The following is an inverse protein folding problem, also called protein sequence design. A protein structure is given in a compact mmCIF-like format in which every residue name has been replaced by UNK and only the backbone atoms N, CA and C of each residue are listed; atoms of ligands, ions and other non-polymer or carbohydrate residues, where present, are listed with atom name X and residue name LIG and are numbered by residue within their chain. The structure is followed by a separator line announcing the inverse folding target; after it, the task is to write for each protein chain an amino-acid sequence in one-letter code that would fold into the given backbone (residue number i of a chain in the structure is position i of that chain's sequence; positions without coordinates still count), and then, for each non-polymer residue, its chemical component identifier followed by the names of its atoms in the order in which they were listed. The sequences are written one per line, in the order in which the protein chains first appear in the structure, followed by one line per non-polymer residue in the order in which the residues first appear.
data_IF_688667631693
#
_entry.id   IF_688667631693
#
_cell.length_a   1.000
_cell.length_b   1.000
_cell.length_c   1.000
_cell.angle_alpha   90.00
_cell.angle_beta   90.00
_cell.angle_gamma   90.00
#
_symmetry.space_group_name_H-M   'P 1'
#
loop_
_entity.id
_entity.type
_entity.pdbx_description
1 polymer ?
#
# COMPACT_ATOMS: atom_id res chain seq x y z
N UNK A 1 -8.69 -1.57 20.03
CA UNK A 1 -7.72 -0.80 21.15
C UNK A 1 -6.14 -1.54 20.51
N UNK A 2 -5.12 -0.48 21.40
CA UNK A 2 -3.64 -0.75 21.43
C UNK A 2 -3.58 -2.00 22.13
N UNK A 3 -2.86 -2.90 21.49
CA UNK A 3 -2.06 -3.97 22.47
C UNK A 3 -1.52 -3.70 23.27
N UNK A 4 -1.67 -3.28 25.06
CA UNK A 4 -0.70 -3.01 25.89
C UNK A 4 -0.17 -4.55 25.92
N UNK A 5 -0.17 -5.57 25.29
CA UNK A 5 0.71 -6.88 25.14
C UNK A 5 1.84 -6.85 24.71
N UNK A 6 1.70 -6.22 23.48
CA UNK A 6 2.67 -5.56 22.59
C UNK A 6 4.01 -5.29 23.20
N UNK A 7 4.06 -4.17 23.95
CA UNK A 7 5.38 -3.54 24.78
C UNK A 7 5.67 -4.00 25.58
N UNK A 8 4.81 -4.95 26.44
CA UNK A 8 5.07 -5.63 27.35
C UNK A 8 6.82 -6.56 27.55
N UNK A 9 7.79 -6.32 28.35
CA UNK A 9 9.01 -6.89 28.16
C UNK A 9 9.73 -5.90 27.33
N UNK A 10 9.74 -5.60 26.69
CA UNK A 10 10.11 -3.96 25.82
C UNK A 10 10.83 -3.02 26.68
N UNK A 11 12.45 -2.78 26.52
CA UNK A 11 12.96 -1.87 27.00
C UNK A 11 12.24 -0.49 26.15
N UNK A 12 11.78 0.24 26.55
CA UNK A 12 11.71 1.15 25.80
C UNK A 12 13.07 2.51 25.85
N UNK A 13 13.55 2.28 26.50
CA UNK A 13 14.75 3.51 27.26
C UNK A 13 16.30 2.85 26.21
N UNK A 14 16.40 1.88 25.43
CA UNK A 14 17.64 1.54 25.24
C UNK A 14 17.11 1.43 23.85
N UNK A 15 17.77 2.67 23.00
CA UNK A 15 17.68 2.54 21.52
C UNK A 15 15.90 3.08 21.22
N UNK A 16 16.37 3.32 19.75
CA UNK A 16 14.94 3.03 18.75
C UNK A 16 13.70 2.76 19.04
N UNK A 17 12.80 3.03 19.44
CA UNK A 17 11.70 1.55 19.89
C UNK A 17 10.89 1.37 18.51
N UNK A 18 11.08 1.98 17.36
CA UNK A 18 10.55 2.02 16.40
C UNK A 18 11.82 1.00 14.93
N UNK A 19 13.00 0.60 15.67
CA UNK A 19 14.17 -0.33 15.11
C UNK A 19 13.64 -1.55 15.62
N UNK A 20 12.87 -1.86 16.49
CA UNK A 20 12.57 -3.17 17.54
C UNK A 20 11.28 -4.26 16.36
N UNK A 21 11.52 -4.82 15.73
CA UNK A 21 10.92 -5.52 14.49
C UNK A 21 9.29 -6.14 15.17
N UNK A 22 9.66 -6.51 16.69
CA UNK A 22 8.67 -7.28 17.27
C UNK A 22 7.38 -6.19 17.68
N UNK A 23 7.75 -4.98 17.72
CA UNK A 23 6.90 -3.59 18.78
C UNK A 23 6.40 -2.84 16.93
N UNK A 24 4.94 -3.52 17.08
CA UNK A 24 4.02 -2.13 16.32
C UNK A 24 4.32 -1.05 17.13
N UNK A 25 4.70 -0.12 15.43
CA UNK A 25 4.61 1.36 15.39
C UNK A 25 3.49 2.21 15.76
N UNK A 26 2.52 1.39 15.75
CA UNK A 26 1.10 2.11 16.63
C UNK A 26 1.01 1.92 18.46
N UNK A 27 1.59 1.02 18.71
CA UNK A 27 2.14 0.83 20.15
C UNK A 27 3.06 1.64 20.63
N UNK A 28 4.20 1.92 19.83
CA UNK A 28 5.36 2.88 20.18
C UNK A 28 4.49 4.67 20.42
N UNK A 29 3.73 4.59 19.15
CA UNK A 29 3.02 6.30 19.47
C UNK A 29 2.10 6.23 19.95
N UNK A 30 1.43 5.30 20.59
CA UNK A 30 0.58 5.28 21.86
C UNK A 30 1.52 5.72 23.49
N UNK A 31 2.52 4.91 23.25
CA UNK A 31 3.19 5.27 24.62
C UNK A 31 3.73 6.87 24.70
N UNK A 32 4.63 6.77 23.56
CA UNK A 32 5.49 8.48 23.14
C UNK A 32 3.71 9.53 23.08
N UNK A 33 3.11 8.98 22.90
CA UNK A 33 1.85 9.98 23.54
C UNK A 33 0.82 10.06 24.50
N UNK A 34 1.21 9.19 25.33
CA UNK A 34 0.99 9.09 26.70
C UNK A 34 -0.59 8.35 27.11
N UNK A 35 -0.99 7.78 25.93
CA UNK A 35 -2.12 7.03 25.86
C UNK A 35 -2.06 5.56 26.37
N UNK A 36 -1.30 5.05 26.60
CA UNK A 36 -0.83 3.75 26.96
C UNK A 36 0.92 4.05 28.59
N UNK A 37 0.68 3.50 29.58
CA UNK A 37 1.57 3.98 30.09
C UNK A 37 2.58 3.12 31.04
N UNK A 38 3.52 2.45 31.42
CA UNK A 38 3.93 1.88 32.03
C UNK A 38 3.47 2.11 33.72
N UNK A 39 3.27 0.80 34.43
CA UNK A 39 2.33 1.42 35.70
C UNK A 39 3.94 0.84 36.59
N UNK A 40 4.69 2.02 37.44
CA UNK A 40 5.74 2.24 37.98
C UNK A 40 5.57 0.43 39.30
N UNK A 41 7.05 -0.27 38.96
CA UNK A 41 7.28 -1.49 40.34
C UNK A 41 6.29 -2.61 39.28
N UNK A 42 5.35 -2.56 38.08
CA UNK A 42 5.35 -3.72 37.82
C UNK A 42 5.45 -3.85 36.42
N UNK A 43 5.24 -4.96 35.96
CA UNK A 43 5.29 -5.12 34.31
C UNK A 43 4.01 -5.07 33.28
N UNK A 44 2.78 -4.05 34.05
CA UNK A 44 1.96 -4.17 33.30
C UNK A 44 1.47 -2.40 32.94
N UNK A 45 0.59 -2.51 32.43
CA UNK A 45 0.44 -1.28 31.33
C UNK A 45 -0.83 -0.31 31.64
N UNK A 46 -0.92 0.77 31.43
CA UNK A 46 -2.10 1.21 31.70
C UNK A 46 -2.42 2.44 30.83
N UNK A 47 -3.69 2.52 30.37
CA UNK A 47 -4.38 2.98 29.34
C UNK A 47 -4.57 4.52 30.17
N UNK A 48 -4.88 5.51 29.05
CA UNK A 48 -5.23 7.01 29.85
C UNK A 48 -6.30 6.80 30.23
N UNK A 49 -7.28 5.97 29.35
CA UNK A 49 -9.01 6.35 29.85
C UNK A 49 -9.41 5.55 31.15
N UNK A 50 -10.25 6.35 31.81
CA UNK A 50 -10.05 5.44 33.23
C UNK A 50 -11.29 4.39 33.11
N UNK A 51 -11.79 3.92 33.84
CA UNK A 51 -12.50 2.76 34.14
C UNK A 51 -14.13 3.27 34.03
N UNK A 52 -14.79 2.51 32.43
CA UNK A 52 -16.10 3.31 32.20
C UNK A 52 -16.00 4.59 31.84
N UNK A 53 -14.65 5.06 30.60
CA UNK A 53 -14.66 5.94 30.13
C UNK A 53 -14.80 5.35 29.08
N UNK A 54 -15.57 6.18 27.98
CA UNK A 54 -15.62 6.08 26.60
C UNK A 54 -15.49 6.96 25.55
N UNK A 55 -14.99 6.75 23.98
CA UNK A 55 -14.55 7.40 23.47
C UNK A 55 -15.42 7.57 22.32
N UNK A 56 -15.53 8.20 21.25
CA UNK A 56 -16.26 8.78 20.11
C UNK A 56 -15.19 8.33 18.96
N UNK A 57 -15.25 7.55 18.31
CA UNK A 57 -14.36 7.61 17.13
C UNK A 57 -14.92 8.59 16.26
N UNK A 58 -14.31 8.48 15.17
CA UNK A 58 -13.99 9.01 13.70
C UNK A 58 -13.49 8.63 13.08
N UNK A 59 -13.33 8.14 11.57
CA UNK A 59 -12.33 7.71 10.52
C UNK A 59 -12.58 8.78 9.21
N UNK A 60 -11.40 8.77 8.67
CA UNK A 60 -11.30 9.20 7.07
C UNK A 60 -10.33 8.34 6.10
N UNK A 61 -10.64 8.60 5.13
CA UNK A 61 -9.93 7.67 4.28
C UNK A 61 -9.30 8.32 3.12
N UNK A 62 -8.71 8.81 2.44
CA UNK A 62 -8.58 9.62 1.03
C UNK A 62 -7.77 8.71 0.37
N UNK A 63 -7.88 8.10 -0.74
CA UNK A 63 -7.12 7.76 -1.99
C UNK A 63 -7.14 8.23 -3.23
N UNK A 64 -6.16 8.25 -3.97
CA UNK A 64 -5.86 8.49 -5.03
C UNK A 64 -4.68 7.73 -5.80
N UNK A 65 -4.51 7.80 -7.16
CA UNK A 65 -3.43 7.36 -7.69
C UNK A 65 -3.37 6.79 -8.99
N UNK A 66 -2.72 6.46 -10.03
CA UNK A 66 -2.91 5.98 -11.21
C UNK A 66 -1.73 4.98 -11.86
N UNK A 67 -2.17 4.50 -12.70
CA UNK A 67 -0.88 3.71 -13.89
C UNK A 67 -1.17 4.11 -15.21
N UNK A 68 0.13 4.95 -15.23
CA UNK A 68 0.27 5.13 -17.15
C UNK A 68 1.00 4.23 -17.89
N UNK A 69 0.30 3.68 -18.87
CA UNK A 69 1.11 2.91 -19.96
C UNK A 69 1.40 3.34 -21.36
N UNK A 70 3.13 3.49 -20.85
CA UNK A 70 3.74 4.05 -22.65
C UNK A 70 4.03 2.43 -23.70
N UNK A 71 3.26 2.75 -24.60
CA UNK A 71 3.25 1.70 -25.45
C UNK A 71 4.40 1.67 -26.72
N UNK A 72 4.98 0.87 -26.78
CA UNK A 72 5.79 1.30 -28.41
C UNK A 72 5.50 -0.05 -29.12
N UNK A 73 4.80 0.04 -29.91
CA UNK A 73 4.40 -1.02 -30.66
C UNK A 73 4.67 -1.25 -32.39
N UNK A 74 4.86 -2.49 -32.79
CA UNK A 74 5.10 -2.61 -34.27
C UNK A 74 4.29 -3.76 -34.71
N UNK A 75 4.13 -3.56 -35.87
CA UNK A 75 3.27 -4.18 -36.65
C UNK A 75 3.60 -5.08 -38.30
N UNK A 76 3.42 -6.28 -38.29
CA UNK A 76 3.72 -6.04 -40.16
C UNK A 76 2.52 -7.47 -40.50
N UNK A 77 2.15 -7.15 -42.17
CA UNK A 77 1.56 -7.90 -42.63
C UNK A 77 2.48 -8.51 -43.94
N UNK A 78 2.18 -10.06 -44.01
CA UNK A 78 3.06 -10.81 -44.78
C UNK A 78 2.07 -11.55 -45.45
N UNK A 79 2.05 -10.84 -46.72
CA UNK A 79 1.22 -11.19 -48.18
C UNK A 79 -0.24 -11.53 -48.02
N UNK A 80 -0.74 -10.33 -46.68
CA UNK A 80 -2.33 -10.72 -46.75
C UNK A 80 -2.73 -11.68 -45.93
N UNK A 81 -1.52 -13.17 -45.69
CA UNK A 81 -2.12 -14.29 -44.83
C UNK A 81 -1.77 -14.26 -43.93
N UNK A 82 -0.55 -13.63 -43.43
CA UNK A 82 -0.17 -13.83 -41.99
C UNK A 82 0.22 -12.29 -41.55
N UNK A 83 -0.34 -11.90 -39.83
CA UNK A 83 -0.51 -10.42 -39.47
C UNK A 83 0.40 -10.80 -38.27
N UNK A 84 1.66 -9.98 -37.97
CA UNK A 84 2.46 -10.23 -36.73
C UNK A 84 2.54 -8.66 -35.77
N UNK A 85 2.19 -9.17 -34.65
CA UNK A 85 2.11 -7.36 -34.36
C UNK A 85 2.95 -7.94 -32.49
N UNK A 86 4.09 -6.72 -31.96
CA UNK A 86 4.54 -6.82 -30.93
C UNK A 86 4.73 -5.59 -30.21
N UNK A 87 4.22 -5.18 -29.01
CA UNK A 87 3.83 -4.44 -28.08
C UNK A 87 4.84 -4.47 -27.00
N UNK A 88 5.97 -3.08 -27.12
CA UNK A 88 6.48 -3.23 -25.59
C UNK A 88 5.84 -2.23 -24.52
N UNK A 89 5.32 -2.62 -23.36
CA UNK A 89 4.73 -1.38 -22.70
C UNK A 89 5.85 -0.99 -21.39
N UNK A 90 5.57 0.20 -20.85
CA UNK A 90 6.54 0.30 -20.00
C UNK A 90 5.44 1.48 -18.76
N UNK A 91 5.39 0.96 -17.60
CA UNK A 91 4.16 1.44 -16.86
C UNK A 91 5.16 2.39 -15.41
N UNK A 92 4.21 3.53 -15.14
CA UNK A 92 4.74 4.00 -13.98
C UNK A 92 3.34 4.02 -13.20
N UNK A 93 3.01 3.80 -12.19
CA UNK A 93 2.69 3.93 -11.04
C UNK A 93 2.66 4.78 -9.80
N UNK A 94 1.70 6.00 -9.49
CA UNK A 94 2.01 6.59 -8.51
C UNK A 94 0.53 6.70 -7.66
N UNK A 95 0.45 6.12 -6.46
CA UNK A 95 -0.49 5.45 -5.67
C UNK A 95 -0.53 6.65 -3.75
N UNK A 96 -1.26 7.41 -3.31
CA UNK A 96 -1.45 7.65 -2.35
C UNK A 96 -2.45 7.48 -1.29
N UNK A 97 -2.14 6.73 -0.16
CA UNK A 97 -3.31 6.62 0.73
C UNK A 97 -3.06 7.60 1.95
N UNK A 98 -3.79 8.26 2.16
CA UNK A 98 -4.36 9.14 3.62
C UNK A 98 -5.17 8.51 4.71
N UNK A 99 -4.76 8.01 5.62
CA UNK A 99 -6.32 7.88 6.86
C UNK A 99 -5.71 9.14 7.77
N UNK A 100 -7.30 9.12 8.23
CA UNK A 100 -7.34 9.88 9.87
C UNK A 100 -7.94 9.08 10.66
N UNK A 101 -7.79 8.88 12.08
CA UNK A 101 -8.69 8.84 12.64
C UNK A 101 -8.50 9.23 14.15
N UNK A 102 -9.74 9.57 14.56
CA UNK A 102 -10.00 10.37 15.51
C UNK A 102 -10.52 9.92 16.96
N UNK A 103 -10.34 10.14 18.11
CA UNK A 103 -11.14 9.70 19.07
C UNK A 103 -11.13 11.34 20.15
N UNK A 104 -12.64 11.78 20.47
CA UNK A 104 -12.82 12.48 21.61
C UNK A 104 -13.28 11.76 22.89
N UNK A 105 -12.49 11.76 24.21
CA UNK A 105 -12.52 11.15 25.33
C UNK A 105 -13.44 12.05 26.10
N UNK A 106 -14.59 11.08 26.42
CA UNK A 106 -15.74 12.18 27.42
C UNK A 106 -15.11 13.14 29.11
N UNK A 107 -14.37 12.04 29.26
CA UNK A 107 -13.33 13.17 30.05
C UNK A 107 -12.61 14.29 29.97
N UNK A 108 -12.64 14.43 28.73
CA UNK A 108 -11.45 15.64 27.99
C UNK A 108 -10.36 15.38 27.38
N UNK A 109 -10.39 16.01 26.11
CA UNK A 109 -9.31 15.78 25.36
C UNK A 109 -9.57 14.60 24.14
N UNK A 110 -8.59 14.73 23.55
CA UNK A 110 -8.65 14.16 22.01
C UNK A 110 -7.77 13.45 21.32
N UNK A 111 -7.22 12.41 20.51
CA UNK A 111 -6.17 12.38 20.06
C UNK A 111 -6.60 12.26 18.70
N UNK A 112 -5.75 11.83 17.49
CA UNK A 112 -5.66 12.26 16.04
C UNK A 112 -4.53 11.52 15.47
N UNK A 113 -4.68 10.39 14.81
CA UNK A 113 -3.60 10.03 14.11
C UNK A 113 -3.95 9.78 12.92
N UNK A 114 -2.82 10.48 12.21
CA UNK A 114 -2.53 10.18 10.99
C UNK A 114 -1.80 9.19 10.23
N UNK A 115 -2.26 8.92 8.71
CA UNK A 115 -1.18 7.27 8.48
C UNK A 115 -1.17 8.37 7.27
N UNK A 116 -0.23 8.16 6.19
CA UNK A 116 0.37 8.69 5.23
C UNK A 116 0.81 7.13 4.33
N UNK A 117 0.76 6.46 3.30
CA UNK A 117 1.36 5.95 2.47
C UNK A 117 1.55 6.45 0.88
N UNK A 118 2.72 5.99 0.74
CA UNK A 118 2.96 6.75 -0.95
C UNK A 118 3.30 5.48 -1.58
N UNK A 119 2.95 4.81 -2.17
CA UNK A 119 3.04 4.12 -3.20
C UNK A 119 3.47 4.41 -4.58
N UNK A 120 4.92 4.17 -5.28
CA UNK A 120 5.33 5.06 -6.82
C UNK A 120 6.43 4.03 -7.22
N UNK A 121 6.26 3.61 -8.62
CA UNK A 121 7.05 2.87 -9.30
C UNK A 121 6.65 2.73 -10.70
N UNK A 122 7.56 1.14 -11.43
CA UNK A 122 7.13 1.48 -13.12
C UNK A 122 6.82 -0.41 -12.87
N UNK A 123 6.70 -0.41 -13.78
CA UNK A 123 6.64 -1.76 -14.65
C UNK A 123 7.08 -2.43 -16.33
N UNK A 124 7.00 -3.11 -16.67
CA UNK A 124 7.31 -3.61 -18.40
C UNK A 124 6.77 -4.87 -18.49
N UNK A 125 5.80 -4.94 -19.45
CA UNK A 125 5.63 -6.26 -20.03
C UNK A 125 5.89 -6.28 -21.41
N UNK A 126 5.82 -7.51 -22.09
CA UNK A 126 5.56 -7.30 -23.80
C UNK A 126 4.61 -8.35 -23.93
N UNK A 127 3.76 -7.19 -25.28
CA UNK A 127 2.70 -8.40 -25.85
C UNK A 127 2.98 -8.69 -27.32
N UNK A 128 2.72 -10.24 -27.44
CA UNK A 128 2.54 -10.64 -29.27
C UNK A 128 1.66 -11.07 -29.60
N UNK A 129 1.02 -10.54 -30.62
CA UNK A 129 -0.39 -10.91 -31.19
C UNK A 129 0.34 -11.80 -32.54
N UNK A 130 -0.24 -12.84 -33.48
CA UNK A 130 -0.30 -13.09 -34.69
C UNK A 130 -1.89 -13.45 -35.12
N UNK A 131 -1.99 -13.29 -36.57
CA UNK A 131 -3.44 -13.35 -36.83
C UNK A 131 -3.23 -14.30 -38.90
N UNK A 132 -3.78 -15.51 -38.53
CA UNK A 132 -3.30 -16.22 -39.80
C UNK A 132 -5.03 -16.12 -40.23
N UNK A 133 -4.72 -15.80 -42.12
CA UNK A 133 -5.57 -15.39 -42.41
C UNK A 133 -5.71 -16.93 -43.45
N UNK A 134 -6.10 -17.98 -43.84
CA UNK A 134 -5.86 -18.90 -44.54
C UNK A 134 -6.61 -18.74 -45.46
N UNK A 135 -7.51 -18.27 -45.33
CA UNK A 135 -8.71 -18.14 -46.58
C UNK A 135 -9.60 -16.69 -46.23
N UNK A 136 -9.77 -16.22 -47.11
CA UNK A 136 -11.07 -14.53 -47.19
C UNK A 136 -12.00 -14.82 -46.59
N UNK A 137 -12.42 -15.81 -46.30
CA UNK A 137 -13.27 -16.06 -45.46
C UNK A 137 -13.29 -16.34 -43.79
N UNK A 138 -12.07 -16.88 -43.73
CA UNK A 138 -10.97 -17.42 -42.11
C UNK A 138 -10.41 -16.69 -41.50
N UNK A 139 -10.19 -16.93 -39.99
CA UNK A 139 -9.10 -15.71 -39.60
C UNK A 139 -8.85 -16.39 -37.86
N UNK A 140 -7.60 -16.88 -37.58
CA UNK A 140 -7.27 -16.91 -36.25
C UNK A 140 -6.02 -16.45 -35.96
N UNK A 141 -6.93 -16.11 -34.48
CA UNK A 141 -5.70 -15.10 -33.79
C UNK A 141 -5.38 -15.53 -32.71
N UNK A 142 -3.90 -15.60 -31.95
CA UNK A 142 -3.43 -15.71 -30.94
C UNK A 142 -2.36 -14.54 -30.45
N UNK A 143 -2.87 -14.42 -29.10
CA UNK A 143 -2.17 -12.95 -28.49
C UNK A 143 -1.52 -13.65 -27.36
N UNK A 144 -0.24 -13.52 -26.66
CA UNK A 144 0.60 -13.63 -25.68
C UNK A 144 1.06 -12.53 -24.86
N UNK A 145 0.74 -12.08 -23.43
CA UNK A 145 0.77 -11.23 -22.64
C UNK A 145 1.96 -11.61 -21.96
N UNK A 146 3.22 -11.33 -21.77
CA UNK A 146 3.79 -11.85 -20.32
C UNK A 146 3.34 -11.10 -19.01
N UNK A 147 4.06 -11.81 -18.08
CA UNK A 147 3.46 -11.04 -16.84
C UNK A 147 4.04 -9.28 -16.76
N UNK A 148 3.21 -8.62 -16.33
CA UNK A 148 3.99 -7.53 -15.77
C UNK A 148 5.00 -7.58 -14.35
N UNK A 149 6.03 -6.97 -14.59
CA UNK A 149 6.83 -7.17 -13.53
C UNK A 149 7.01 -5.69 -12.97
N UNK A 150 6.67 -5.28 -12.00
CA UNK A 150 6.68 -4.20 -11.29
C UNK A 150 7.61 -4.29 -10.23
N UNK A 151 8.26 -3.04 -10.11
CA UNK A 151 9.27 -2.67 -9.22
C UNK A 151 8.34 -1.26 -8.44
N UNK A 152 7.96 -1.42 -7.20
CA UNK A 152 7.38 -0.65 -6.41
C UNK A 152 8.35 -0.38 -4.95
N UNK A 153 8.27 0.93 -4.42
CA UNK A 153 8.60 1.47 -3.69
C UNK A 153 7.38 2.09 -2.66
N UNK A 154 7.36 1.70 -1.28
CA UNK A 154 5.95 2.55 -0.23
C UNK A 154 7.09 3.43 0.79
N UNK A 155 6.61 4.15 0.85
CA UNK A 155 6.86 5.15 1.70
C UNK A 155 6.11 5.44 2.54
N UNK A 156 5.94 5.62 4.14
CA UNK A 156 5.31 5.70 4.88
C UNK A 156 5.52 6.58 6.49
N UNK A 157 4.30 6.95 6.71
CA UNK A 157 4.33 8.11 7.50
C UNK A 157 3.34 7.79 8.65
N UNK A 158 3.26 7.59 9.93
CA UNK A 158 2.31 7.62 11.28
C UNK A 158 2.55 9.10 11.99
N UNK A 159 1.54 9.81 12.66
CA UNK A 159 1.94 10.80 13.22
C UNK A 159 0.43 11.07 14.33
N UNK A 160 0.94 10.77 15.32
CA UNK A 160 -0.16 11.06 16.51
C UNK A 160 0.10 12.43 16.85
N UNK A 161 -1.16 13.29 17.21
CA UNK A 161 -1.13 14.15 17.84
C UNK A 161 -2.41 14.14 19.04
N UNK A 162 -2.06 14.74 19.93
CA UNK A 162 -3.27 14.48 21.03
C UNK A 162 -2.95 15.37 22.11
N UNK A 163 -4.33 16.01 22.60
CA UNK A 163 -4.46 16.90 23.53
C UNK A 163 -5.29 16.11 24.68
N UNK A 164 -4.49 15.75 25.80
CA UNK A 164 -4.66 14.90 26.79
C UNK A 164 -4.71 15.76 27.96
N UNK A 165 -4.20 15.23 29.22
CA UNK A 165 -3.52 15.26 30.03
C UNK A 165 -1.74 16.34 30.03
N UNK A 166 -1.54 15.80 28.43
CA UNK A 166 -0.51 16.57 27.67
C UNK A 166 -0.98 17.07 26.26
N UNK A 167 -0.49 18.07 25.73
CA UNK A 167 -0.34 18.39 24.22
C UNK A 167 0.86 18.03 23.99
N UNK A 168 0.83 17.64 22.71
CA UNK A 168 2.06 16.98 21.83
C UNK A 168 1.52 16.80 20.05
N UNK A 169 2.98 16.19 19.45
CA UNK A 169 2.86 15.20 18.92
C UNK A 169 4.04 14.43 18.25
N UNK A 170 3.91 12.57 18.13
CA UNK A 170 4.86 12.17 17.36
C UNK A 170 4.78 11.67 16.64
N UNK A 171 5.76 11.36 15.74
CA UNK A 171 5.93 11.10 14.56
C UNK A 171 6.75 9.75 14.19
N UNK A 172 6.04 8.54 13.35
CA UNK A 172 7.55 7.66 13.15
C UNK A 172 8.45 8.42 12.69
N UNK A 173 9.96 7.72 12.49
CA UNK A 173 10.63 7.94 11.55
C UNK A 173 9.77 8.21 10.19
N UNK A 174 11.07 9.39 9.10
CA UNK A 174 10.57 9.38 8.24
C UNK A 174 11.41 8.70 6.83
N UNK A 175 11.82 7.33 7.36
CA UNK A 175 12.55 6.64 6.97
C UNK A 175 11.73 5.34 6.64
N UNK A 176 10.60 5.37 7.00
CA UNK A 176 9.60 4.09 6.48
C UNK A 176 9.64 4.06 5.08
N UNK A 177 10.35 3.15 4.52
CA UNK A 177 10.53 2.76 3.10
C UNK A 177 10.68 1.18 2.63
N UNK A 178 9.70 1.15 1.88
CA UNK A 178 9.53 -0.88 1.60
C UNK A 178 9.82 -0.81 0.23
N UNK A 179 10.95 -1.43 -0.28
CA UNK A 179 10.94 -2.20 -1.72
C UNK A 179 10.54 -3.25 -2.31
N UNK A 180 9.50 -3.55 -3.05
CA UNK A 180 9.02 -5.07 -3.59
C UNK A 180 8.88 -5.24 -4.81
N UNK A 181 8.60 -6.31 -5.16
CA UNK A 181 8.24 -6.44 -6.75
C UNK A 181 6.91 -7.38 -6.68
N UNK A 182 6.16 -6.57 -7.54
CA UNK A 182 4.99 -7.62 -8.27
C UNK A 182 4.80 -8.23 -9.52
N UNK A 183 4.37 -9.49 -9.82
CA UNK A 183 4.55 -9.74 -10.86
C UNK A 183 2.79 -10.17 -11.15
N UNK A 184 2.67 -9.48 -12.34
CA UNK A 184 1.03 -9.52 -12.71
C UNK A 184 0.95 -11.38 -13.62
N UNK A 185 -0.18 -11.43 -13.76
CA UNK A 185 -0.18 -12.58 -14.45
C UNK A 185 0.07 -12.91 -16.11
N UNK A 186 0.64 -13.63 -16.43
CA UNK A 186 0.25 -13.93 -17.98
C UNK A 186 -0.88 -14.19 -18.62
N UNK A 187 -1.42 -13.58 -19.56
CA UNK A 187 -2.32 -13.65 -20.33
C UNK A 187 -2.45 -14.51 -21.86
N UNK A 188 -2.98 -15.36 -22.19
CA UNK A 188 -3.09 -16.04 -23.50
C UNK A 188 -4.78 -15.78 -23.97
N UNK A 189 -4.59 -15.18 -25.18
CA UNK A 189 -6.43 -15.42 -26.06
C UNK A 189 -5.66 -15.78 -26.98
N UNK A 190 -6.64 -16.78 -26.97
CA UNK A 190 -7.30 -17.45 -29.07
C UNK A 190 -8.08 -17.15 -29.21
N UNK A 191 -8.06 -16.68 -30.86
CA UNK A 191 -9.93 -16.01 -31.25
C UNK A 191 -9.80 -17.16 -32.75
N UNK A 192 -11.15 -17.08 -32.95
CA UNK A 192 -11.34 -17.59 -34.22
C UNK A 192 -12.77 -16.90 -34.68
N UNK A 193 -12.68 -15.98 -36.19
CA UNK A 193 -13.81 -15.15 -36.55
C UNK A 193 -13.80 -15.91 -38.45
N UNK A 194 -15.42 -16.31 -38.51
CA UNK A 194 -15.65 -16.62 -39.89
C UNK A 194 -16.84 -14.96 -40.52
N UNK A 195 -15.88 -14.94 -41.93
CA UNK A 195 -16.71 -13.88 -42.49
C UNK A 195 -17.53 -14.71 -43.56
N UNK A 196 -18.77 -14.40 -43.28
CA UNK A 196 -20.04 -14.66 -44.11
C UNK A 196 -20.80 -13.90 -45.10
#
# INVERSE_FOLDING_TARGET
GLSQADLSGTNMQSGSAYDNIDVPWISVLAYEGYLINPVTGTNSWESLLSPGETVKPSFTLSEQGFVDEYSLGWAGNFNNVFYLGTTLNLLRVDYSMFTQYNEEFNGGGHMNLNNTVSTTGSGVNLKIGAIVRPTDYLRFGLAVHTPTMYSLEDNYQSTLNFDTQNRGSVSTPTDGYNNFKIQGPMQINASAAAVI
#
